data_IF_508927708289
#
_entry.id   IF_508927708289
#
_cell.length_a   1.000
_cell.length_b   1.000
_cell.length_c   1.000
_cell.angle_alpha   90.00
_cell.angle_beta   90.00
_cell.angle_gamma   90.00
#
_symmetry.space_group_name_H-M   'P 1'
#
loop_
_entity.id
_entity.type
_entity.pdbx_description
1 polymer ?
#
# COMPACT_ATOMS: atom_id res chain seq x y z
N UNK A 1 -3.32 47.40 15.02
CA UNK A 1 -4.19 47.05 15.48
C UNK A 1 -4.25 46.06 15.18
N UNK A 2 -3.88 45.13 16.00
CA UNK A 2 -3.45 43.61 15.81
C UNK A 2 -4.51 42.29 16.47
N UNK A 3 -5.32 41.93 15.09
CA UNK A 3 -6.59 40.48 15.34
C UNK A 3 -5.70 39.73 16.17
N UNK A 4 -5.95 39.42 17.32
CA UNK A 4 -5.29 37.75 17.77
C UNK A 4 -6.69 37.25 17.67
N UNK A 5 -6.54 35.84 16.94
CA UNK A 5 -7.58 34.94 16.39
C UNK A 5 -7.15 33.96 17.45
N UNK A 6 -8.68 33.68 18.09
CA UNK A 6 -9.04 32.73 18.91
C UNK A 6 -8.71 31.49 18.25
N UNK A 7 -8.25 30.65 19.48
CA UNK A 7 -7.89 29.05 18.93
C UNK A 7 -9.71 28.36 18.13
N UNK A 8 -9.68 27.68 17.48
CA UNK A 8 -10.98 27.23 16.79
C UNK A 8 -10.58 25.69 17.36
N UNK A 9 -11.77 25.84 18.39
CA UNK A 9 -12.14 24.32 18.81
C UNK A 9 -12.23 23.37 18.17
N UNK A 10 -11.98 21.93 18.11
CA UNK A 10 -12.03 20.98 17.22
C UNK A 10 -13.53 20.75 17.42
N UNK A 11 -14.63 20.90 16.16
CA UNK A 11 -15.92 20.16 15.63
C UNK A 11 -16.45 19.00 16.15
N UNK A 12 -16.97 18.99 16.86
CA UNK A 12 -17.15 17.17 16.83
C UNK A 12 -18.35 16.71 16.03
N UNK A 13 -17.38 16.08 14.78
CA UNK A 13 -18.14 15.27 13.85
C UNK A 13 -19.17 14.41 14.47
N UNK A 14 -20.19 14.91 14.06
CA UNK A 14 -21.14 13.77 14.32
C UNK A 14 -21.14 12.47 13.11
N UNK A 15 -21.34 11.40 13.77
CA UNK A 15 -21.25 10.44 12.39
C UNK A 15 -22.54 9.18 12.94
N UNK A 16 -23.24 9.31 11.08
CA UNK A 16 -24.19 8.42 11.42
C UNK A 16 -24.06 6.60 11.06
N UNK A 17 -24.70 5.81 11.77
CA UNK A 17 -24.99 4.53 11.26
C UNK A 17 -24.73 4.46 10.06
N UNK A 18 -25.76 4.95 9.26
CA UNK A 18 -25.70 4.26 7.95
C UNK A 18 -24.36 4.70 7.02
N UNK A 19 -23.70 5.89 7.49
CA UNK A 19 -22.24 6.45 6.73
C UNK A 19 -21.20 5.33 7.20
N UNK A 20 -21.42 4.85 8.46
CA UNK A 20 -20.18 4.05 9.06
C UNK A 20 -20.84 2.58 8.33
N UNK A 21 -21.90 2.23 7.86
CA UNK A 21 -22.07 1.04 7.48
C UNK A 21 -21.80 0.50 6.14
N UNK A 22 -22.10 2.08 5.14
CA UNK A 22 -21.89 2.67 3.78
C UNK A 22 -19.99 2.07 3.75
N UNK A 23 -18.98 2.92 4.31
CA UNK A 23 -17.71 2.78 4.70
C UNK A 23 -17.51 1.60 4.91
N UNK A 24 -18.14 0.05 5.29
CA UNK A 24 -17.71 -0.95 5.18
C UNK A 24 -18.61 -1.69 4.10
N UNK A 25 -19.37 -1.14 2.99
CA UNK A 25 -19.65 -2.08 1.91
C UNK A 25 -18.64 -2.62 1.51
N UNK A 26 -18.81 -3.77 1.15
CA UNK A 26 -17.34 -4.72 0.01
C UNK A 26 -16.15 -3.96 0.79
N UNK A 27 -15.86 -4.27 1.90
CA UNK A 27 -14.53 -4.08 2.49
C UNK A 27 -13.75 -2.99 2.73
N UNK A 28 -12.51 -2.98 3.36
CA UNK A 28 -11.79 -1.66 3.21
C UNK A 28 -10.55 -1.86 3.20
N UNK A 29 -10.01 -3.34 2.79
CA UNK A 29 -8.51 -3.41 2.08
C UNK A 29 -8.26 -3.98 0.75
N UNK A 30 -7.23 -3.38 -0.37
CA UNK A 30 -7.11 -3.97 -1.71
C UNK A 30 -5.70 -4.18 -2.26
N UNK A 31 -5.60 -4.96 -2.60
CA UNK A 31 -4.16 -5.07 -3.51
C UNK A 31 -3.95 -5.04 -5.12
N UNK A 32 -2.87 -3.68 -4.90
CA UNK A 32 -3.07 -3.28 -6.15
C UNK A 32 -1.77 -3.47 -6.92
N UNK A 33 -1.51 -3.39 -8.00
CA UNK A 33 -0.51 -3.86 -8.77
C UNK A 33 0.79 -2.29 -8.64
N UNK A 34 1.91 -2.89 -8.31
CA UNK A 34 3.20 -1.61 -8.37
C UNK A 34 3.64 -1.44 -9.48
N UNK A 35 3.59 -2.25 -10.43
CA UNK A 35 4.16 -1.92 -11.80
C UNK A 35 2.95 -2.56 -12.81
N UNK A 36 3.23 -1.95 -14.39
CA UNK A 36 2.53 -2.56 -15.06
C UNK A 36 2.72 -4.12 -15.53
N UNK A 37 1.57 -4.93 -15.90
CA UNK A 37 1.37 -6.32 -16.34
C UNK A 37 1.04 -6.59 -17.59
N UNK A 38 0.71 -5.84 -18.39
CA UNK A 38 0.02 -5.64 -19.75
C UNK A 38 0.63 -6.54 -20.82
N UNK A 39 1.93 -6.74 -20.89
CA UNK A 39 3.05 -7.49 -22.07
C UNK A 39 3.19 -9.14 -21.63
N UNK A 40 3.37 -10.02 -22.39
CA UNK A 40 4.08 -11.15 -22.25
C UNK A 40 5.32 -10.97 -21.46
N UNK A 41 6.39 -9.73 -21.64
CA UNK A 41 7.43 -9.40 -21.44
C UNK A 41 7.61 -8.86 -20.04
N UNK A 42 6.39 -8.10 -20.06
CA UNK A 42 6.24 -7.60 -18.10
C UNK A 42 5.46 -8.86 -17.23
N UNK A 43 4.92 -9.86 -18.25
CA UNK A 43 4.71 -10.80 -16.66
C UNK A 43 6.41 -12.10 -16.98
N UNK A 44 7.22 -12.13 -17.96
CA UNK A 44 8.30 -12.76 -18.08
C UNK A 44 9.37 -11.92 -17.00
N UNK A 45 9.53 -10.66 -16.81
CA UNK A 45 9.70 -9.92 -15.68
C UNK A 45 9.57 -10.52 -14.34
N UNK A 46 8.38 -9.94 -14.28
CA UNK A 46 7.60 -9.88 -13.11
C UNK A 46 7.39 -11.20 -12.47
N UNK A 47 7.27 -12.54 -13.25
CA UNK A 47 7.61 -13.89 -12.70
C UNK A 47 8.31 -14.78 -13.35
N UNK A 48 8.39 -15.88 -14.00
CA UNK A 48 8.88 -17.28 -14.49
C UNK A 48 9.21 -16.37 -16.01
N UNK A 49 10.28 -16.28 -16.36
CA UNK A 49 11.87 -16.43 -16.19
C UNK A 49 12.53 -15.56 -14.75
N UNK A 50 12.36 -14.12 -14.93
CA UNK A 50 12.56 -13.07 -14.39
C UNK A 50 12.72 -13.53 -12.75
N UNK A 51 11.31 -13.57 -11.96
CA UNK A 51 11.77 -13.70 -11.00
C UNK A 51 12.83 -14.32 -9.73
N UNK A 52 12.81 -15.78 -10.92
CA UNK A 52 13.81 -16.48 -9.92
C UNK A 52 15.35 -16.06 -10.27
N UNK A 53 15.67 -15.05 -10.77
CA UNK A 53 17.04 -14.08 -10.67
C UNK A 53 16.54 -13.56 -9.27
N UNK A 54 15.88 -12.81 -9.06
CA UNK A 54 15.39 -12.22 -7.42
C UNK A 54 15.53 -13.62 -6.36
N UNK A 55 14.61 -14.45 -6.58
CA UNK A 55 15.04 -15.37 -5.62
C UNK A 55 16.47 -15.78 -5.48
N UNK A 56 16.96 -16.26 -6.57
CA UNK A 56 18.29 -16.66 -6.39
C UNK A 56 19.57 -15.43 -5.57
N UNK A 57 19.07 -14.29 -5.90
CA UNK A 57 20.12 -13.12 -5.35
C UNK A 57 19.60 -13.08 -3.63
N UNK A 58 18.38 -13.28 -3.34
CA UNK A 58 17.95 -13.57 -1.79
C UNK A 58 18.61 -14.63 -1.61
N UNK A 59 18.55 -15.59 -1.96
CA UNK A 59 19.32 -16.72 -1.68
C UNK A 59 20.76 -16.64 -1.13
N UNK A 60 21.37 -15.96 -1.96
CA UNK A 60 22.73 -16.01 -1.73
C UNK A 60 23.13 -14.40 -0.54
N UNK A 61 21.77 -13.59 -0.40
CA UNK A 61 22.20 -12.69 0.81
C UNK A 61 21.10 -12.21 0.73
N UNK A 62 20.56 -12.79 2.29
CA UNK A 62 19.13 -12.38 2.95
C UNK A 62 18.43 -11.17 3.14
N UNK A 63 19.42 -10.44 3.09
CA UNK A 63 18.76 -8.97 3.27
C UNK A 63 18.49 -8.34 1.93
N UNK A 64 18.48 -8.80 0.81
CA UNK A 64 17.96 -8.74 -0.20
C UNK A 64 16.17 -8.58 -0.37
N UNK A 65 15.79 -9.49 0.97
CA UNK A 65 14.39 -9.48 0.72
C UNK A 65 13.50 -8.49 1.01
N UNK A 66 14.33 -7.40 2.26
CA UNK A 66 13.97 -6.08 2.29
C UNK A 66 13.50 -4.91 1.37
N UNK A 67 14.81 -5.07 0.41
CA UNK A 67 14.90 -4.44 -0.78
C UNK A 67 14.05 -4.57 -1.96
N UNK A 68 13.66 -6.00 -2.31
CA UNK A 68 13.41 -6.49 -3.55
C UNK A 68 11.66 -6.88 -3.14
N UNK A 69 11.01 -7.33 -1.90
CA UNK A 69 10.16 -7.78 -1.57
C UNK A 69 9.40 -6.75 -0.71
N UNK A 70 8.09 -6.87 -0.13
CA UNK A 70 7.30 -5.86 0.53
C UNK A 70 7.69 -6.21 1.82
N UNK A 71 7.94 -7.08 2.04
CA UNK A 71 8.25 -8.01 3.70
C UNK A 71 8.56 -7.26 4.46
N UNK A 72 9.45 -5.80 4.42
CA UNK A 72 9.60 -4.68 5.25
C UNK A 72 8.19 -3.83 5.60
N UNK A 73 6.76 -3.69 4.69
CA UNK A 73 6.12 -3.28 4.63
C UNK A 73 4.45 -3.98 5.70
N UNK A 74 4.89 -5.16 5.82
CA UNK A 74 4.23 -6.23 6.18
C UNK A 74 4.04 -5.79 7.88
N UNK A 75 2.85 -5.50 8.87
CA UNK A 75 2.44 -5.95 10.15
C UNK A 75 1.72 -7.05 10.50
#
# INVERSE_FOLDING_TARGET
MTVVSEPTTPQKVELTAEEIFAGHLGGKLSVELTAPLDTQRDLSIAYTPGVAQVSRAIAADETLADRYTWTSRLV
#
